data_IF_867887482217
#
_entry.id   IF_867887482217
#
_cell.length_a   1.000
_cell.length_b   1.000
_cell.length_c   1.000
_cell.angle_alpha   90.00
_cell.angle_beta   90.00
_cell.angle_gamma   90.00
#
_symmetry.space_group_name_H-M   'P 1'
#
loop_
_entity.id
_entity.type
_entity.pdbx_description
1 polymer ?
#
# COMPACT_ATOMS: atom_id res chain seq x y z
N UNK A 1 2.18 8.87 2.26
CA UNK A 1 2.69 7.33 2.39
C UNK A 1 3.50 8.06 1.17
N UNK A 2 5.08 7.92 1.40
CA UNK A 2 5.96 8.89 0.93
C UNK A 2 7.38 8.04 0.74
N UNK A 3 7.02 7.38 1.25
CA UNK A 3 8.20 6.20 1.57
C UNK A 3 8.38 5.29 0.39
N UNK A 4 9.04 4.85 -0.54
CA UNK A 4 9.37 3.78 -1.45
C UNK A 4 9.17 2.20 -0.50
N UNK A 5 8.05 1.92 -0.48
CA UNK A 5 7.87 0.15 -0.45
C UNK A 5 9.05 -0.22 -0.53
N UNK A 6 9.23 -1.44 0.35
CA UNK A 6 9.18 -2.95 -0.37
C UNK A 6 8.88 -3.13 -1.99
N UNK A 7 8.96 -3.88 -2.54
CA UNK A 7 8.53 -4.03 -3.94
C UNK A 7 7.18 -4.74 -3.84
N UNK A 8 6.41 -4.09 -4.05
CA UNK A 8 4.94 -5.20 -3.91
C UNK A 8 4.89 -6.50 -4.15
N UNK A 9 5.54 -6.55 -5.06
CA UNK A 9 5.73 -7.87 -5.48
C UNK A 9 6.24 -9.04 -4.17
N UNK A 10 6.75 -8.57 -3.11
CA UNK A 10 7.64 -9.25 -2.38
C UNK A 10 6.39 -9.18 -1.26
N UNK A 11 5.32 -8.58 -1.10
CA UNK A 11 3.74 -8.59 0.05
C UNK A 11 2.74 -9.56 -0.72
N UNK A 12 3.04 -9.98 -2.11
CA UNK A 12 1.97 -10.69 -2.27
C UNK A 12 2.12 -12.20 -2.49
N UNK A 13 1.03 -12.74 -2.02
CA UNK A 13 1.20 -14.35 -2.84
C UNK A 13 0.92 -14.30 -4.09
N UNK A 14 1.70 -15.48 -4.47
CA UNK A 14 1.69 -16.35 -5.65
C UNK A 14 0.45 -16.20 -6.63
N UNK A 15 -1.13 -16.51 -5.72
CA UNK A 15 -1.81 -15.71 -6.40
C UNK A 15 -2.54 -14.28 -6.30
N UNK A 16 -2.19 -13.73 -5.67
CA UNK A 16 -2.50 -11.93 -5.81
C UNK A 16 -1.38 -11.44 -6.65
N UNK A 17 -0.39 -11.86 -7.46
CA UNK A 17 0.17 -11.32 -8.41
C UNK A 17 0.31 -11.88 -9.67
N UNK A 18 -0.41 -13.41 -9.67
CA UNK A 18 -1.20 -13.76 -10.64
C UNK A 18 -2.38 -12.80 -11.20
N UNK A 19 -3.18 -12.67 -10.64
CA UNK A 19 -4.18 -11.79 -10.50
C UNK A 19 -4.17 -10.34 -10.53
N UNK A 20 -3.20 -9.65 -9.96
CA UNK A 20 -2.84 -8.96 -10.18
C UNK A 20 -2.36 -8.56 -12.22
N UNK A 21 -1.89 -9.69 -12.31
CA UNK A 21 -0.84 -9.34 -13.83
C UNK A 21 -2.25 -9.82 -14.82
N UNK A 22 -2.91 -10.66 -14.20
CA UNK A 22 -4.19 -10.96 -15.15
C UNK A 22 -5.26 -9.47 -15.86
N UNK A 23 -4.99 -9.06 -14.34
CA UNK A 23 -5.82 -7.46 -14.40
C UNK A 23 -5.20 -6.40 -15.06
N UNK A 24 -3.79 -6.49 -14.83
CA UNK A 24 -3.12 -5.38 -15.56
C UNK A 24 -2.44 -5.20 -16.41
N UNK A 25 -2.25 -6.66 -17.34
CA UNK A 25 -0.89 -6.74 -17.88
C UNK A 25 0.60 -6.89 -17.18
N UNK A 26 0.44 -6.05 -16.10
CA UNK A 26 1.80 -5.25 -15.68
C UNK A 26 2.70 -6.68 -15.09
N UNK A 27 3.59 -7.95 -15.43
CA UNK A 27 4.19 -8.82 -15.02
C UNK A 27 5.06 -8.19 -13.62
N UNK A 28 5.78 -7.11 -13.13
CA UNK A 28 6.34 -6.50 -11.99
C UNK A 28 5.64 -5.53 -11.58
N UNK A 29 4.31 -5.14 -10.35
CA UNK A 29 4.53 -4.40 -9.64
C UNK A 29 5.30 -3.35 -10.03
N UNK A 30 4.68 -1.92 -9.92
CA UNK A 30 6.52 -0.97 -9.69
C UNK A 30 5.86 -0.54 -8.39
N UNK A 31 6.55 0.52 -7.53
CA UNK A 31 7.55 0.61 -6.36
C UNK A 31 5.62 1.58 -5.66
N UNK A 32 5.25 2.44 -6.26
CA UNK A 32 3.65 2.79 -5.54
C UNK A 32 2.07 1.77 -5.93
N UNK A 33 2.39 0.31 -6.21
CA UNK A 33 1.91 -0.39 -6.24
C UNK A 33 0.78 -0.75 -4.65
N UNK A 34 1.82 -0.69 -3.96
CA UNK A 34 1.26 -0.98 -2.80
C UNK A 34 0.28 0.19 -1.98
N UNK A 35 1.29 1.17 -1.87
CA UNK A 35 0.47 2.63 -1.79
C UNK A 35 -0.78 3.10 -2.69
N UNK A 36 -0.52 2.86 -3.65
CA UNK A 36 -1.99 2.47 -4.31
C UNK A 36 -3.07 1.52 -3.82
N UNK A 37 -2.77 0.48 -3.65
CA UNK A 37 -3.72 -0.62 -2.84
C UNK A 37 -3.99 -0.48 -1.72
N UNK A 38 -3.28 0.23 -0.48
CA UNK A 38 -3.00 0.13 0.36
C UNK A 38 -4.53 1.67 0.56
N UNK A 39 -4.16 2.36 -0.18
CA UNK A 39 -5.14 4.09 -0.10
C UNK A 39 -6.56 3.02 -0.61
N UNK A 40 -6.81 2.24 -1.96
CA UNK A 40 -7.78 1.86 -1.80
C UNK A 40 -8.84 1.30 -1.42
N UNK A 41 -7.81 0.44 -0.01
CA UNK A 41 -8.71 -0.51 0.65
C UNK A 41 -9.04 0.02 1.73
N UNK A 42 -8.44 1.38 1.96
CA UNK A 42 -8.80 2.55 3.23
C UNK A 42 -10.30 2.82 2.73
N UNK A 43 -10.63 3.30 1.23
CA UNK A 43 -12.06 3.77 1.17
C UNK A 43 -12.71 2.76 1.11
N UNK A 44 -12.34 1.24 0.54
CA UNK A 44 -13.42 0.06 0.27
C UNK A 44 -14.19 0.04 1.75
N UNK A 45 -12.90 -0.13 2.66
CA UNK A 45 -13.40 -0.46 4.05
C UNK A 45 -14.44 0.53 4.49
N UNK A 46 -14.27 1.55 4.56
CA UNK A 46 -15.44 3.02 4.68
C UNK A 46 -16.79 2.49 3.87
N UNK A 47 -16.64 2.32 2.92
CA UNK A 47 -17.59 1.92 1.76
C UNK A 47 -18.25 0.98 2.51
N UNK A 48 -17.91 -0.37 2.49
CA UNK A 48 -18.28 -1.55 3.25
C UNK A 48 -19.23 -1.12 4.76
N UNK A 49 -18.35 0.06 5.37
CA UNK A 49 -19.30 0.27 6.64
C UNK A 49 -20.33 1.24 6.63
N UNK A 50 -20.59 1.43 5.43
CA UNK A 50 -22.15 2.39 5.04
C UNK A 50 -21.29 3.59 5.26
N UNK A 51 -20.57 3.95 4.78
CA UNK A 51 -19.70 5.62 4.64
C UNK A 51 -19.91 6.05 3.41
N UNK A 52 -21.29 6.75 2.63
CA UNK A 52 -21.13 6.86 1.32
C UNK A 52 -21.19 8.54 0.88
N UNK A 53 -20.87 9.36 2.14
CA UNK A 53 -20.72 10.54 2.03
C UNK A 53 -19.54 10.99 2.50
N UNK A 54 -19.11 11.88 0.95
CA UNK A 54 -17.74 12.45 1.42
C UNK A 54 -17.47 12.94 3.09
N UNK A 55 -17.98 13.50 3.57
CA UNK A 55 -17.91 13.52 5.25
C UNK A 55 -17.68 12.67 5.61
N UNK A 56 -18.91 11.51 5.75
CA UNK A 56 -18.63 10.40 6.18
C UNK A 56 -17.68 9.42 6.46
N UNK A 57 -17.29 9.58 5.00
CA UNK A 57 -15.58 9.06 4.58
C UNK A 57 -14.59 9.59 5.23
N UNK A 58 -14.49 10.99 5.09
CA UNK A 58 -13.30 11.99 6.25
C UNK A 58 -13.45 11.20 7.18
N UNK A 59 -14.45 11.21 7.86
CA UNK A 59 -14.76 10.94 9.19
C UNK A 59 -14.64 9.77 9.85
N UNK A 60 -14.84 8.62 8.71
CA UNK A 60 -14.11 6.80 8.78
C UNK A 60 -12.66 6.73 8.63
N UNK A 61 -11.93 7.37 7.79
CA UNK A 61 -11.01 7.71 7.65
C UNK A 61 -10.01 8.34 9.31
N UNK A 62 -10.22 9.20 9.27
CA UNK A 62 -9.84 10.15 10.62
C UNK A 62 -9.89 9.69 11.84
N UNK A 63 -11.00 8.05 12.55
CA UNK A 63 -10.94 7.62 13.05
C UNK A 63 -10.59 6.19 13.02
N UNK A 64 -10.46 5.93 12.22
CA UNK A 64 -10.67 4.07 11.64
C UNK A 64 -8.84 3.49 11.98
N UNK A 65 -8.48 2.47 11.96
CA UNK A 65 -7.65 1.75 12.51
C UNK A 65 -7.62 0.57 10.90
N UNK A 66 -6.20 0.66 9.97
CA UNK A 66 -6.55 0.06 8.58
C UNK A 66 -5.29 -0.90 8.58
N UNK A 67 -5.37 -1.51 7.52
CA UNK A 67 -4.45 -2.49 7.31
C UNK A 67 -3.67 -2.10 6.19
N UNK A 68 -1.93 -2.61 6.47
CA UNK A 68 -1.12 -2.37 4.90
C UNK A 68 -1.25 -3.52 3.98
N UNK A 69 -0.43 -3.01 2.78
CA UNK A 69 -0.59 -4.59 2.09
C UNK A 69 0.17 -5.45 3.14
N UNK A 70 1.44 -5.21 3.83
CA UNK A 70 2.33 -5.74 4.68
C UNK A 70 1.62 -6.15 5.30
N UNK A 71 0.12 -6.36 6.01
CA UNK A 71 -0.73 -6.80 7.40
C UNK A 71 -0.39 -5.90 8.40
N UNK A 72 0.44 -4.83 8.73
CA UNK A 72 0.18 -3.76 9.21
C UNK A 72 -0.35 -3.11 9.71
N UNK A 73 -0.50 -2.97 10.94
CA UNK A 73 -1.90 -1.82 11.29
C UNK A 73 -1.13 -0.57 11.41
N UNK A 74 -2.07 0.40 11.16
CA UNK A 74 -2.13 2.04 10.70
C UNK A 74 -2.96 2.50 11.28
N UNK A 75 -2.91 4.36 11.74
CA UNK A 75 -3.93 5.20 11.76
C UNK A 75 -3.33 6.45 11.03
N UNK A 76 -4.50 7.59 10.54
CA UNK A 76 -3.67 8.80 10.12
C UNK A 76 -3.68 9.55 11.70
N UNK A 77 -2.98 10.37 11.54
CA UNK A 77 -2.65 11.32 12.65
C UNK A 77 -3.37 12.61 12.47
N UNK A 78 -3.47 13.51 12.83
CA UNK A 78 -4.24 15.28 13.17
C UNK A 78 -3.82 15.44 11.71
N UNK A 79 -2.46 15.54 10.74
CA UNK A 79 -2.15 15.43 9.45
C UNK A 79 -2.53 15.04 8.46
N UNK A 80 -3.24 13.87 8.54
CA UNK A 80 -3.49 13.06 7.32
C UNK A 80 -2.50 11.63 7.24
N UNK A 81 -1.54 12.33 8.21
CA UNK A 81 -0.11 11.00 8.18
C UNK A 81 -0.26 9.82 8.37
N UNK A 82 0.00 8.57 8.06
CA UNK A 82 0.60 7.40 8.65
C UNK A 82 1.13 7.59 10.11
N UNK A 83 0.69 6.78 11.00
CA UNK A 83 0.89 6.72 12.23
C UNK A 83 2.29 5.94 12.16
N UNK A 84 1.99 4.77 11.41
CA UNK A 84 3.26 4.13 11.53
C UNK A 84 3.88 4.59 9.50
N UNK A 85 5.37 4.27 10.07
CA UNK A 85 5.99 4.80 8.77
C UNK A 85 6.32 3.03 8.55
N UNK A 86 6.14 2.91 6.96
CA UNK A 86 6.54 2.01 5.91
C UNK A 86 7.68 1.49 5.90
N UNK A 87 8.42 0.63 5.57
CA UNK A 87 9.47 -0.30 5.43
C UNK A 87 9.76 0.44 4.16
N UNK A 88 11.43 1.42 4.58
CA UNK A 88 11.50 2.01 3.18
C UNK A 88 12.60 0.70 2.64
N UNK A 89 12.33 0.33 1.27
CA UNK A 89 13.58 -0.27 0.52
C UNK A 89 14.85 -0.03 0.35
N UNK A 90 15.49 -0.62 0.35
CA UNK A 90 16.98 -0.12 -0.05
C UNK A 90 17.29 -1.32 -1.40
N UNK A 91 18.00 -0.34 -2.43
CA UNK A 91 18.38 -1.09 -3.95
C UNK A 91 19.87 -0.56 -3.95
N UNK A 92 20.37 -1.45 -4.93
CA UNK A 92 21.49 -1.25 -5.65
C UNK A 92 21.56 -1.35 -7.18
N UNK A 93 22.44 -0.69 -7.79
CA UNK A 93 22.48 -1.43 -9.11
C UNK A 93 23.46 -2.62 -9.68
N UNK A 94 22.81 -3.41 -10.51
CA UNK A 94 23.88 -4.67 -11.03
C UNK A 94 23.44 -4.80 -11.96
N UNK A 95 24.63 -4.62 -12.80
CA UNK A 95 24.54 -5.14 -14.15
C UNK A 95 23.71 -4.19 -14.95
N UNK A 96 23.59 -2.90 -14.87
CA UNK A 96 22.34 -1.84 -15.23
C UNK A 96 21.14 -1.63 -14.69
N UNK A 97 21.03 -2.82 -14.14
CA UNK A 97 19.61 -2.84 -13.39
C UNK A 97 19.58 -2.51 -12.17
N UNK A 98 18.61 -2.43 -11.55
CA UNK A 98 18.01 -1.66 -10.26
C UNK A 98 17.18 -2.67 -9.68
N UNK A 99 18.01 -3.66 -8.15
CA UNK A 99 18.13 -4.71 -7.85
C UNK A 99 17.49 -3.80 -6.31
N UNK A 100 16.41 -4.97 -6.01
CA UNK A 100 16.28 -4.94 -4.24
C UNK A 100 16.83 -5.02 -3.58
N UNK A 101 17.93 -4.89 -2.67
CA UNK A 101 18.73 -5.43 -1.70
C UNK A 101 17.87 -6.04 -0.14
N UNK A 102 17.50 -5.15 0.53
CA UNK A 102 16.66 -5.29 1.82
C UNK A 102 15.95 -4.05 2.38
N UNK A 103 15.57 -4.10 3.07
CA UNK A 103 14.83 -2.77 4.26
C UNK A 103 15.78 -1.70 4.52
N UNK A 104 15.87 -0.73 4.33
CA UNK A 104 16.98 0.18 4.59
C UNK A 104 16.78 0.34 6.35
#
# INVERSE_FOLDING_TARGET
MTAASVPFATLLSAAELADFTKVTGIKVPGLYAETAWTAANVFIQCIKAGKLTRSAIQVCVNSGSFTAADGSKFRFDRYGDPTTAAAVGGWIVKDGEIVYDKVA
#
